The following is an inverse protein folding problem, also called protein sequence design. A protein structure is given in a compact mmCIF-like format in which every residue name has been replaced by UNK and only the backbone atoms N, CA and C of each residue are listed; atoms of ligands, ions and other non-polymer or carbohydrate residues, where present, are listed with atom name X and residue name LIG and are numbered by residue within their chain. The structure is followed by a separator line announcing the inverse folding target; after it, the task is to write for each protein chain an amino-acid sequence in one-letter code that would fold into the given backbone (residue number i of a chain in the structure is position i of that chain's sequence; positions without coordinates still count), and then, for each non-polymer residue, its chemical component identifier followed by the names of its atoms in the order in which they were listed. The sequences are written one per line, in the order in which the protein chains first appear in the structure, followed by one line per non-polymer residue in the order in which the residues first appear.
data_IF_513624949486
#
_entry.id   IF_513624949486
#
_cell.length_a   1.000
_cell.length_b   1.000
_cell.length_c   1.000
_cell.angle_alpha   90.00
_cell.angle_beta   90.00
_cell.angle_gamma   90.00
#
_symmetry.space_group_name_H-M   'P 1'
#
loop_
_entity.id
_entity.type
_entity.pdbx_description
1 polymer ?
#
# COMPACT_ATOMS: atom_id res chain seq x y z
N UNK A 1 -4.27 4.45 -1.93
CA UNK A 1 -3.31 3.77 -3.32
C UNK A 1 -2.53 4.50 -3.88
N UNK A 2 -1.80 3.42 -5.01
CA UNK A 2 -0.93 3.97 -5.83
C UNK A 2 -1.51 4.32 -7.08
N UNK A 3 -1.37 5.25 -7.90
CA UNK A 3 -1.89 5.12 -9.21
C UNK A 3 -2.60 4.16 -10.10
N UNK A 4 -1.19 3.03 -10.10
CA UNK A 4 -1.48 1.52 -10.52
C UNK A 4 -2.28 0.96 -10.29
N UNK A 5 -2.81 0.84 -9.30
CA UNK A 5 -3.65 0.10 -7.80
C UNK A 5 -5.35 0.65 -7.99
N UNK A 6 -5.46 1.83 -8.94
CA UNK A 6 -6.96 2.31 -8.75
C UNK A 6 -7.98 1.70 -9.72
N UNK A 7 -7.53 0.39 -10.47
CA UNK A 7 -8.42 -0.15 -11.19
C UNK A 7 -8.27 -1.83 -10.86
N UNK A 8 -7.80 -2.33 -9.49
CA UNK A 8 -7.73 -3.34 -9.34
C UNK A 8 -8.69 -3.99 -9.08
N UNK A 9 -9.42 -4.78 -9.83
CA UNK A 9 -10.45 -5.71 -9.48
C UNK A 9 -10.32 -6.64 -7.84
N UNK A 10 -11.57 -6.83 -7.48
CA UNK A 10 -11.79 -7.77 -6.26
C UNK A 10 -10.94 -8.86 -6.52
N UNK A 11 -11.04 -9.58 -7.45
CA UNK A 11 -11.21 -11.11 -7.72
C UNK A 11 -9.95 -10.96 -8.88
N UNK A 12 -8.79 -11.69 -8.56
CA UNK A 12 -7.80 -12.07 -10.20
C UNK A 12 -7.22 -13.15 -10.32
N UNK A 13 -7.06 -14.01 -11.26
CA UNK A 13 -6.21 -15.08 -11.36
C UNK A 13 -4.96 -14.72 -11.84
N UNK A 14 -3.60 -14.67 -10.50
CA UNK A 14 -2.47 -14.90 -10.85
C UNK A 14 -2.18 -16.26 -12.18
N UNK A 15 -0.93 -15.78 -12.63
CA UNK A 15 -0.25 -16.60 -14.25
C UNK A 15 0.15 -18.31 -12.92
N UNK A 16 0.03 -18.25 -11.60
CA UNK A 16 0.08 -19.67 -11.13
C UNK A 16 -1.08 -20.31 -10.91
N UNK A 17 -1.81 -20.12 -11.21
CA UNK A 17 -3.37 -20.18 -11.28
C UNK A 17 -4.15 -20.17 -9.79
N UNK A 18 -3.26 -19.35 -9.04
CA UNK A 18 -4.30 -19.21 -7.73
C UNK A 18 -5.39 -17.76 -7.83
N UNK A 19 -6.26 -17.49 -7.12
CA UNK A 19 -7.20 -16.62 -6.42
C UNK A 19 -6.25 -15.67 -5.57
N UNK A 20 -6.55 -14.41 -6.15
CA UNK A 20 -6.32 -13.33 -5.40
C UNK A 20 -7.36 -12.28 -5.33
N UNK A 21 -7.75 -12.39 -3.98
CA UNK A 21 -9.02 -11.13 -3.45
C UNK A 21 -8.64 -10.10 -2.95
N UNK A 22 -8.97 -8.97 -3.78
CA UNK A 22 -9.09 -7.96 -2.76
C UNK A 22 -9.90 -7.33 -2.28
N UNK A 23 -10.06 -7.18 -1.53
CA UNK A 23 -11.43 -6.86 -0.61
C UNK A 23 -11.74 -5.63 -0.12
N UNK A 24 -10.47 -4.56 -0.32
CA UNK A 24 -10.47 -3.62 0.10
C UNK A 24 -9.70 -2.28 -1.03
N UNK A 25 -9.98 -3.44 -2.04
CA UNK A 25 -9.81 -2.44 -3.56
C UNK A 25 -10.15 -1.17 -3.65
N UNK A 26 -11.50 -0.71 -3.14
CA UNK A 26 -12.50 0.16 -3.63
C UNK A 26 -12.26 1.25 -2.51
N UNK A 27 -11.45 0.92 -1.17
CA UNK A 27 -11.26 1.66 -0.38
C UNK A 27 -10.12 2.53 -0.61
N UNK A 28 -10.89 3.91 0.02
CA UNK A 28 -10.27 5.19 0.39
C UNK A 28 -9.32 5.03 1.77
N UNK A 29 -8.10 6.13 1.55
CA UNK A 29 -7.26 5.88 2.93
C UNK A 29 -8.00 6.72 4.31
N UNK A 30 -9.00 7.20 3.68
CA UNK A 30 -10.34 7.77 4.96
C UNK A 30 -11.11 6.33 5.44
N UNK A 31 -11.23 5.97 4.63
CA UNK A 31 -12.44 5.11 5.11
C UNK A 31 -11.37 3.89 5.72
N UNK A 32 -10.12 3.91 5.18
CA UNK A 32 -9.46 2.57 6.08
C UNK A 32 -9.05 3.04 7.31
N UNK A 33 -8.38 4.45 7.41
CA UNK A 33 -8.38 5.02 8.76
C UNK A 33 -9.36 4.84 9.89
N UNK A 34 -10.96 5.46 9.32
CA UNK A 34 -11.99 5.10 10.08
C UNK A 34 -12.21 3.83 10.45
N UNK A 35 -12.29 3.24 9.58
CA UNK A 35 -12.76 1.39 10.11
C UNK A 35 -10.97 1.17 11.43
N UNK A 36 -10.07 1.45 10.87
CA UNK A 36 -9.15 1.17 12.22
C UNK A 36 -9.49 1.49 13.36
N UNK A 37 -9.59 3.09 13.37
CA UNK A 37 -10.32 3.72 14.61
C UNK A 37 -11.45 3.08 14.90
N UNK A 38 -12.47 2.57 14.28
CA UNK A 38 -13.64 1.75 14.75
C UNK A 38 -13.89 1.16 15.63
N UNK A 39 -11.98 0.00 15.42
CA UNK A 39 -12.35 -1.38 15.63
C UNK A 39 -10.75 -1.29 16.58
N UNK A 40 -10.05 0.19 17.27
CA UNK A 40 -9.24 0.20 17.66
C UNK A 40 -8.03 -0.62 17.30
N UNK A 41 -7.70 -0.76 16.08
CA UNK A 41 -6.72 -1.34 15.77
C UNK A 41 -5.34 -0.11 15.53
N UNK A 42 -4.28 -1.20 16.51
CA UNK A 42 -2.86 -0.65 16.71
C UNK A 42 -2.13 0.28 15.15
N UNK A 43 -2.01 1.30 15.29
CA UNK A 43 -1.42 1.70 13.68
C UNK A 43 0.21 1.51 13.99
N UNK A 44 1.05 1.19 12.63
CA UNK A 44 2.55 0.68 12.73
C UNK A 44 2.76 2.24 13.19
N UNK A 45 4.41 2.12 13.83
CA UNK A 45 4.51 2.89 14.89
C UNK A 45 5.61 4.28 13.81
N UNK A 46 5.98 3.29 13.08
CA UNK A 46 6.77 4.31 11.38
C UNK A 46 5.31 5.30 10.72
N UNK A 47 4.60 4.99 10.71
CA UNK A 47 3.11 5.61 10.45
C UNK A 47 3.85 7.11 11.06
N UNK A 48 2.98 7.42 12.14
CA UNK A 48 3.13 8.15 12.68
C UNK A 48 4.91 9.40 12.46
N UNK A 49 6.08 8.60 11.67
CA UNK A 49 7.22 9.06 11.68
C UNK A 49 7.06 9.20 9.72
N UNK A 50 5.75 9.48 9.32
CA UNK A 50 5.82 9.71 7.89
C UNK A 50 5.87 8.56 6.51
N UNK A 51 6.06 7.31 7.14
CA UNK A 51 6.27 6.30 6.47
C UNK A 51 4.55 5.97 6.07
N UNK A 52 4.21 6.33 5.23
CA UNK A 52 2.72 6.13 4.83
C UNK A 52 2.55 4.51 3.86
N UNK A 53 3.54 4.12 3.38
CA UNK A 53 3.81 2.58 2.58
C UNK A 53 4.86 2.40 2.99
N UNK A 54 4.97 0.86 3.95
CA UNK A 54 6.24 0.54 4.46
C UNK A 54 6.98 -1.12 3.67
N UNK A 55 7.91 -1.08 3.38
CA UNK A 55 8.63 -2.09 2.76
C UNK A 55 10.04 -2.73 3.15
N UNK A 56 10.61 -3.22 2.50
CA UNK A 56 12.32 -3.36 2.88
C UNK A 56 12.69 -2.38 3.67
N UNK A 57 13.94 -2.01 4.99
CA UNK A 57 14.14 -0.76 5.14
C UNK A 57 15.36 -0.14 4.06
N UNK A 58 16.17 -0.50 3.42
CA UNK A 58 17.08 -0.27 2.31
C UNK A 58 15.76 0.78 0.92
N UNK A 59 14.48 0.29 1.39
CA UNK A 59 14.00 0.30 -0.07
C UNK A 59 12.37 1.50 0.77
N UNK A 60 12.55 1.90 1.57
CA UNK A 60 11.46 2.80 1.97
C UNK A 60 12.11 3.89 2.85
N UNK A 61 11.44 4.94 2.47
CA UNK A 61 11.54 5.93 2.90
C UNK A 61 10.17 6.92 3.70
N UNK A 62 10.19 7.96 4.55
CA UNK A 62 9.22 9.03 5.09
C UNK A 62 9.19 9.65 3.79
N UNK A 63 7.67 10.21 3.31
CA UNK A 63 6.68 10.37 2.50
C UNK A 63 6.85 12.34 3.25
N UNK A 64 7.02 13.20 1.84
CA UNK A 64 6.76 14.59 2.36
C UNK A 64 4.88 15.07 2.36
N UNK A 65 4.30 16.04 2.59
CA UNK A 65 3.21 17.16 2.03
C UNK A 65 3.29 16.32 1.05
N UNK A 66 1.85 15.96 0.14
CA UNK A 66 1.66 16.25 -0.98
C UNK A 66 2.27 15.11 -2.07
N UNK A 67 3.08 14.18 -1.39
CA UNK A 67 3.61 13.28 -1.78
C UNK A 67 2.86 11.72 -2.18
N UNK A 68 2.53 11.29 -3.17
CA UNK A 68 2.17 9.68 -3.39
C UNK A 68 2.27 9.09 -1.75
N UNK A 69 1.22 8.47 -1.34
CA UNK A 69 1.29 7.29 -0.36
C UNK A 69 2.27 6.32 -0.25
N UNK A 70 2.81 6.00 -1.46
CA UNK A 70 3.72 4.77 -2.34
C UNK A 70 5.08 5.32 -2.52
N UNK A 71 4.88 6.58 -2.76
CA UNK A 71 6.46 7.81 -3.19
C UNK A 71 7.62 7.02 -2.17
N UNK A 72 7.60 6.84 -1.47
CA UNK A 72 8.81 6.24 -0.35
C UNK A 72 9.68 5.05 -0.96
N UNK A 73 8.36 4.19 -1.32
CA UNK A 73 9.08 2.88 -1.65
C UNK A 73 9.77 2.70 -3.01
N UNK A 74 11.05 2.05 -2.91
CA UNK A 74 11.71 1.60 -4.35
C UNK A 74 12.57 3.17 -4.31
N UNK A 75 12.62 3.60 -3.33
CA UNK A 75 13.73 5.53 -3.18
C UNK A 75 15.01 4.28 -3.80
N UNK A 76 15.54 5.00 -4.97
CA UNK A 76 16.76 5.16 -5.18
C UNK A 76 16.76 3.71 -6.23
N UNK A 77 15.57 2.95 -6.46
CA UNK A 77 15.25 1.98 -7.45
C UNK A 77 14.62 2.14 -8.53
N UNK A 78 14.83 1.62 -9.91
CA UNK A 78 14.03 1.67 -11.05
C UNK A 78 13.39 0.35 -11.00
N UNK A 79 12.37 0.64 -9.90
CA UNK A 79 11.39 -0.28 -9.72
C UNK A 79 9.88 0.10 -9.45
N UNK A 80 8.80 -0.72 -9.60
CA UNK A 80 7.64 -0.03 -9.45
C UNK A 80 6.45 -0.93 -9.28
N UNK A 81 7.10 -2.60 -9.03
CA UNK A 81 6.17 -3.11 -8.24
C UNK A 81 6.92 -4.19 -6.96
N UNK A 82 6.17 -4.18 -6.40
CA UNK A 82 6.75 -5.96 -5.32
C UNK A 82 6.86 -7.39 -6.27
N UNK A 83 7.86 -8.47 -6.45
CA UNK A 83 7.37 -9.44 -7.15
C UNK A 83 6.36 -10.44 -5.88
N UNK A 84 6.20 -10.19 -5.19
CA UNK A 84 4.74 -10.71 -4.62
C UNK A 84 3.57 -10.38 -5.33
N UNK A 85 3.36 -9.22 -6.50
CA UNK A 85 2.57 -9.13 -7.00
C UNK A 85 2.47 -9.57 -8.43
N UNK A 86 3.86 -10.72 -8.72
CA UNK A 86 3.73 -10.71 -10.02
C UNK A 86 3.00 -12.12 -10.66
#
# INVERSE_FOLDING_TARGET
QAATRAQLPIVERTRDGRLKINPLAHWTPAELDAEMTRRALPRHPLAGLGYRSIGCAPCTRPVGEGEDARAGRWAGLAKTECGIHA
#
